data_IF_406811468693
#
_entry.id   IF_406811468693
#
_cell.length_a   1.000
_cell.length_b   1.000
_cell.length_c   1.000
_cell.angle_alpha   90.00
_cell.angle_beta   90.00
_cell.angle_gamma   90.00
#
_symmetry.space_group_name_H-M   'P 1'
#
loop_
_entity.id
_entity.type
_entity.pdbx_description
1 polymer ?
#
# COMPACT_ATOMS: atom_id res chain seq x y z
N UNK A 1 -1.16 0.79 -1.80
CA UNK A 1 -1.08 0.48 -3.05
C UNK A 1 -1.88 0.95 -3.57
N UNK A 2 -3.02 0.18 -3.67
CA UNK A 2 -4.49 1.14 -4.35
C UNK A 2 -4.99 2.21 -4.49
N UNK A 3 -4.37 3.56 -3.42
CA UNK A 3 -4.52 4.49 -2.86
C UNK A 3 -3.73 5.42 -3.86
N UNK A 4 -2.86 5.04 -4.51
CA UNK A 4 -1.67 5.92 -5.62
C UNK A 4 -2.22 6.10 -6.69
N UNK A 5 -3.03 5.21 -7.46
CA UNK A 5 -3.41 5.31 -8.69
C UNK A 5 -4.60 6.26 -8.54
N UNK A 6 -5.43 5.86 -7.54
CA UNK A 6 -6.72 6.49 -6.79
C UNK A 6 -6.61 8.45 -7.17
N UNK A 7 -4.98 8.93 -6.65
CA UNK A 7 -4.93 10.17 -6.07
C UNK A 7 -4.34 10.59 -7.57
N UNK A 8 -3.73 10.21 -8.20
CA UNK A 8 -3.16 10.64 -9.62
C UNK A 8 -3.94 10.44 -10.71
N UNK A 9 -5.40 10.13 -10.56
CA UNK A 9 -6.19 9.96 -11.74
C UNK A 9 -7.23 10.90 -11.39
N UNK A 10 -7.10 11.38 -9.81
CA UNK A 10 -8.15 11.92 -9.40
C UNK A 10 -7.61 14.12 -9.62
N UNK A 11 -6.13 13.66 -9.10
CA UNK A 11 -5.40 15.10 -9.52
C UNK A 11 -5.32 15.73 -11.08
N UNK A 12 -5.61 14.78 -11.88
CA UNK A 12 -5.73 14.96 -13.36
C UNK A 12 -6.67 15.48 -13.65
N UNK A 13 -7.80 14.85 -13.10
CA UNK A 13 -9.30 15.04 -13.31
C UNK A 13 -9.48 16.62 -12.51
N UNK A 14 -9.36 16.92 -11.55
CA UNK A 14 -9.50 18.12 -10.75
C UNK A 14 -8.60 19.24 -11.62
N UNK A 15 -7.35 19.05 -12.19
CA UNK A 15 -6.84 20.15 -12.41
C UNK A 15 -7.43 20.18 -14.54
N UNK A 16 -7.84 19.37 -14.86
CA UNK A 16 -9.02 19.68 -16.19
C UNK A 16 -10.60 20.23 -15.53
N UNK A 17 -10.89 20.19 -14.91
CA UNK A 17 -12.15 20.54 -14.19
C UNK A 17 -12.18 21.59 -13.53
N UNK A 18 -11.49 22.08 -13.02
CA UNK A 18 -11.68 23.34 -11.85
C UNK A 18 -12.42 22.24 -10.46
N UNK A 19 -11.65 22.92 -9.25
CA UNK A 19 -11.93 22.64 -8.18
C UNK A 19 -13.76 22.60 -8.05
N UNK A 20 -14.21 21.65 -8.36
CA UNK A 20 -15.86 21.51 -7.75
C UNK A 20 -16.05 20.42 -6.61
N UNK A 21 -17.42 20.46 -6.15
CA UNK A 21 -17.91 19.16 -5.23
C UNK A 21 -17.18 17.87 -5.29
N UNK A 22 -16.96 17.71 -6.65
CA UNK A 22 -15.90 16.38 -6.90
C UNK A 22 -14.17 16.31 -5.97
N UNK A 23 -13.77 17.61 -6.11
CA UNK A 23 -12.79 17.77 -5.09
C UNK A 23 -12.70 17.50 -4.04
N UNK A 24 -13.93 18.07 -2.98
CA UNK A 24 -14.30 17.78 -1.73
C UNK A 24 -14.41 15.98 -1.45
N UNK A 25 -15.28 15.08 -2.40
CA UNK A 25 -15.25 14.14 -2.40
C UNK A 25 -13.99 13.26 -2.15
N UNK A 26 -12.71 13.67 -3.35
CA UNK A 26 -11.41 12.54 -3.99
C UNK A 26 -10.87 12.98 -2.86
N UNK A 27 -10.70 14.34 -2.78
CA UNK A 27 -9.46 14.73 -1.58
C UNK A 27 -9.86 14.57 -0.26
N UNK A 28 -10.81 14.53 0.25
CA UNK A 28 -11.22 14.66 1.94
C UNK A 28 -11.96 12.80 2.00
N UNK A 29 -12.98 12.86 1.28
CA UNK A 29 -14.17 11.38 1.87
C UNK A 29 -13.30 10.09 1.36
N UNK A 30 -13.13 10.38 0.48
CA UNK A 30 -12.22 8.98 -0.49
C UNK A 30 -10.90 8.74 0.56
N UNK A 31 -10.68 9.47 1.09
CA UNK A 31 -9.05 8.80 1.20
C UNK A 31 -9.31 8.14 3.14
N UNK A 32 -10.14 9.05 3.64
CA UNK A 32 -10.78 8.49 4.94
C UNK A 32 -11.10 7.44 4.92
N UNK A 33 -12.47 6.69 3.58
CA UNK A 33 -13.03 5.02 3.44
C UNK A 33 -11.69 4.53 2.99
N UNK A 34 -10.78 4.87 2.30
CA UNK A 34 -9.59 3.84 1.83
C UNK A 34 -8.68 3.95 3.24
N UNK A 35 -8.63 4.47 4.12
CA UNK A 35 -7.26 5.13 4.49
C UNK A 35 -7.29 3.03 5.68
N UNK A 36 -8.28 3.24 6.10
CA UNK A 36 -8.62 1.75 6.84
C UNK A 36 -8.21 0.61 5.62
N UNK A 37 -9.33 0.15 4.71
CA UNK A 37 -8.33 -1.34 3.78
C UNK A 37 -6.93 -0.94 3.63
N UNK A 38 -6.68 0.48 3.66
CA UNK A 38 -5.52 0.64 2.91
C UNK A 38 -4.63 0.39 4.01
N UNK A 39 -4.67 0.71 5.81
CA UNK A 39 -3.79 0.17 6.11
C UNK A 39 -3.35 -1.35 6.90
N UNK A 40 -4.79 -1.77 6.89
CA UNK A 40 -4.96 -3.27 7.16
C UNK A 40 -4.32 -4.11 6.18
N UNK A 41 -4.47 -3.94 4.44
CA UNK A 41 -3.63 -4.59 3.60
C UNK A 41 -2.00 -4.54 3.47
N UNK A 42 -1.60 -3.20 4.15
CA UNK A 42 -0.24 -2.99 4.05
C UNK A 42 0.29 -3.69 5.44
N UNK A 43 -0.23 -3.61 6.60
CA UNK A 43 0.18 -4.45 7.64
C UNK A 43 0.29 -5.89 7.28
N UNK A 44 -0.34 -6.32 6.75
CA UNK A 44 -0.68 -7.18 6.34
C UNK A 44 0.39 -8.14 5.32
N UNK A 45 0.64 -7.57 4.28
CA UNK A 45 2.13 -7.87 3.81
C UNK A 45 3.31 -7.72 4.30
N UNK A 46 3.51 -5.96 5.44
CA UNK A 46 4.33 -6.57 5.97
C UNK A 46 4.66 -7.72 6.93
N UNK A 47 3.64 -8.42 7.72
CA UNK A 47 3.86 -9.86 7.98
C UNK A 47 3.81 -11.03 6.90
N UNK A 48 3.38 -10.90 5.75
CA UNK A 48 3.52 -11.69 4.84
C UNK A 48 5.37 -11.74 4.97
N UNK A 49 6.03 -10.61 4.73
CA UNK A 49 7.38 -10.44 4.69
C UNK A 49 8.48 -10.93 6.03
N UNK A 50 7.29 -11.70 6.84
CA UNK A 50 8.07 -11.46 8.39
C UNK A 50 8.24 -10.25 9.06
N UNK A 51 7.95 -9.28 8.96
CA UNK A 51 8.63 -8.28 9.50
C UNK A 51 7.28 -7.97 10.38
N UNK A 52 7.35 -7.20 11.33
CA UNK A 52 6.19 -6.75 12.21
C UNK A 52 5.41 -5.67 11.46
N UNK A 53 3.90 -5.38 12.18
CA UNK A 53 3.31 -4.52 11.51
C UNK A 53 3.41 -3.01 11.66
N UNK A 54 4.01 -2.73 12.29
CA UNK A 54 4.84 -1.04 12.89
C UNK A 54 5.93 -0.89 11.43
N UNK A 55 6.17 -1.57 10.63
CA UNK A 55 6.75 -1.34 9.61
C UNK A 55 6.05 -0.23 8.76
N UNK A 56 4.73 -0.23 8.77
CA UNK A 56 3.61 0.26 7.96
C UNK A 56 4.41 1.80 8.56
N UNK A 57 4.88 2.28 9.64
CA UNK A 57 5.03 3.93 10.10
C UNK A 57 6.00 4.39 9.09
N UNK A 58 6.46 3.80 8.47
CA UNK A 58 7.61 4.24 7.14
C UNK A 58 7.24 5.15 6.24
N UNK A 59 5.83 4.71 6.18
CA UNK A 59 5.19 5.79 5.74
C UNK A 59 4.75 6.75 5.84
N UNK A 60 5.30 7.32 6.96
CA UNK A 60 5.29 8.38 7.78
C UNK A 60 6.96 9.25 6.85
N UNK A 61 7.83 8.70 7.26
CA UNK A 61 8.87 9.33 6.03
C UNK A 61 8.69 9.33 5.05
N UNK A 62 8.66 10.93 4.45
CA UNK A 62 8.33 11.58 3.29
C UNK A 62 9.32 10.77 2.30
N UNK A 63 8.99 10.50 1.29
CA UNK A 63 9.73 10.28 -0.14
C UNK A 63 10.39 9.29 0.36
N UNK A 64 11.01 9.18 1.39
CA UNK A 64 12.35 7.90 1.08
C UNK A 64 11.73 6.42 1.72
N UNK A 65 10.53 6.85 2.64
CA UNK A 65 10.00 5.78 3.56
C UNK A 65 9.22 5.39 2.35
N UNK A 66 8.35 6.06 1.44
CA UNK A 66 7.40 6.10 0.39
C UNK A 66 8.07 5.26 -0.73
N UNK A 67 9.34 5.53 -0.99
CA UNK A 67 9.61 4.76 -2.42
C UNK A 67 10.36 2.79 -1.69
N UNK A 68 10.85 2.96 -0.53
CA UNK A 68 10.96 2.26 -0.04
C UNK A 68 9.84 0.74 0.80
N UNK A 69 8.70 1.30 1.17
CA UNK A 69 7.72 0.46 1.08
C UNK A 69 7.34 0.34 -0.29
N UNK A 70 7.46 1.11 -1.58
CA UNK A 70 6.93 0.82 -2.40
C UNK A 70 7.15 -0.28 -3.20
N UNK A 71 8.82 -0.21 -3.13
CA UNK A 71 9.76 -1.65 -3.31
C UNK A 71 9.63 -2.83 -2.75
N UNK A 72 9.38 -2.70 -1.41
CA UNK A 72 9.53 -4.10 -0.63
C UNK A 72 8.32 -4.63 -0.36
N UNK A 73 7.04 -3.70 -0.58
CA UNK A 73 5.81 -4.53 -0.42
C UNK A 73 4.66 -4.60 -1.88
N UNK A 74 5.60 -3.60 -2.46
CA UNK A 74 4.66 -3.76 -3.65
C UNK A 74 4.80 -4.55 -4.77
N UNK A 75 6.34 -4.41 -5.03
CA UNK A 75 7.32 -5.18 -5.84
C UNK A 75 7.95 -6.40 -5.66
N UNK A 76 8.22 -6.62 -4.61
CA UNK A 76 9.38 -7.75 -4.23
C UNK A 76 8.02 -8.80 -3.88
N UNK A 77 8.77 -10.61 -3.94
CA UNK A 77 7.47 -11.54 -3.81
C UNK A 77 7.32 -11.60 -2.07
N UNK A 78 6.28 -12.55 -1.48
CA UNK A 78 6.64 -12.13 -0.08
C UNK A 78 8.12 -13.13 0.84
N UNK A 79 7.61 -13.98 1.73
CA UNK A 79 9.16 -14.68 2.31
C UNK A 79 9.24 -16.23 1.23
N UNK A 80 9.97 -16.30 0.73
CA UNK A 80 10.50 -18.02 0.02
C UNK A 80 10.39 -18.80 1.13
N UNK A 81 9.57 -20.10 0.76
CA UNK A 81 9.11 -21.09 1.89
C UNK A 81 8.53 -20.84 2.64
N UNK A 82 8.06 -21.85 3.52
CA UNK A 82 6.94 -21.56 4.02
C UNK A 82 7.34 -20.49 5.39
N UNK A 83 5.93 -20.11 5.58
CA UNK A 83 6.11 -18.93 6.66
C UNK A 83 4.72 -19.41 7.71
N UNK A 84 4.56 -18.21 9.14
CA UNK A 84 4.27 -18.64 9.80
C UNK A 84 2.66 -18.59 9.34
N UNK A 85 2.38 -18.32 7.92
CA UNK A 85 0.92 -17.88 7.37
C UNK A 85 0.29 -19.26 6.64
N UNK A 86 1.46 -20.11 6.71
CA UNK A 86 1.06 -21.38 5.50
C UNK A 86 2.24 -21.81 4.90
N UNK A 87 1.95 -22.51 3.93
CA UNK A 87 3.17 -23.39 2.97
C UNK A 87 3.39 -22.15 2.07
N UNK A 88 4.37 -22.10 1.08
CA UNK A 88 4.73 -21.74 -0.25
C UNK A 88 3.54 -22.34 -1.22
N UNK A 89 2.45 -21.20 -1.71
CA UNK A 89 2.17 -22.10 -3.02
C UNK A 89 2.60 -22.31 -4.41
N UNK A 90 4.08 -21.80 -4.20
CA UNK A 90 5.01 -22.48 -5.92
C UNK A 90 5.79 -23.13 -5.31
N UNK A 91 5.63 -23.89 -4.29
CA UNK A 91 6.62 -25.08 -3.68
C UNK A 91 7.82 -25.20 -4.06
N UNK A 92 8.06 -23.74 -3.41
CA UNK A 92 9.98 -23.44 -3.35
C UNK A 92 10.23 -24.54 -1.62
N UNK A 93 11.12 -25.33 -2.08
CA UNK A 93 12.01 -25.72 -0.51
C UNK A 93 12.83 -25.04 -0.34
N UNK A 94 13.02 -24.78 0.79
CA UNK A 94 14.45 -24.01 0.96
C UNK A 94 15.54 -24.73 0.91
N UNK A 95 16.34 -24.52 0.34
CA UNK A 95 17.71 -24.29 -0.30
C UNK A 95 18.38 -23.72 0.05
#
# INVERSE_FOLDING_TARGET
>A
MVVVPVYIVAGIIDGAMGAGIQGIFLNIIAPLILLWPGLATQVKRWHDRNKSGWWVLINLIPIIGWIWALIEVGFLPGTKGNNRFGSDPLGHSEI
#
